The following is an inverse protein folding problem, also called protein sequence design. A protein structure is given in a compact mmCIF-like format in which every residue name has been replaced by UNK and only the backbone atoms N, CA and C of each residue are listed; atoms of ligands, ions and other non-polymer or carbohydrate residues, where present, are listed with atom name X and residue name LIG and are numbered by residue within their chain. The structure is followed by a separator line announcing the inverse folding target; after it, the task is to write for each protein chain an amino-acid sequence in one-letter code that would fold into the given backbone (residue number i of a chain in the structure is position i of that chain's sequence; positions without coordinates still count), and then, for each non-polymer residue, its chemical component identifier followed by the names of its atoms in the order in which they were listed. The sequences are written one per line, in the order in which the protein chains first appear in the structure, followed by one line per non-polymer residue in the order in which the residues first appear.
data_IF_653878601275
#
_entry.id   IF_653878601275
#
_cell.length_a   1.000
_cell.length_b   1.000
_cell.length_c   1.000
_cell.angle_alpha   90.00
_cell.angle_beta   90.00
_cell.angle_gamma   90.00
#
_symmetry.space_group_name_H-M   'P 1'
#
loop_
_entity.id
_entity.type
_entity.pdbx_description
1 polymer ?
#
# COMPACT_ATOMS: atom_id res chain seq x y z
N UNK A 1 -11.96 19.77 3.45
CA UNK A 1 -12.32 19.93 4.40
C UNK A 1 -12.69 21.49 4.52
N UNK A 2 -12.75 22.24 3.67
CA UNK A 2 -13.43 23.93 3.38
C UNK A 2 -14.58 23.83 2.99
N UNK A 3 -14.98 22.92 2.16
CA UNK A 3 -16.40 22.54 1.74
C UNK A 3 -17.35 22.28 3.28
N UNK A 4 -16.65 21.46 4.22
CA UNK A 4 -17.80 20.98 4.87
C UNK A 4 -17.86 22.19 6.38
N UNK A 5 -17.05 22.82 6.48
CA UNK A 5 -16.40 23.91 7.44
C UNK A 5 -17.68 24.74 7.01
N UNK A 6 -17.69 25.14 5.48
CA UNK A 6 -18.82 25.88 5.32
C UNK A 6 -20.49 25.56 4.94
N UNK A 7 -20.46 24.07 4.82
CA UNK A 7 -22.25 23.65 5.59
C UNK A 7 -22.53 23.70 7.12
N UNK A 8 -21.56 23.44 7.93
CA UNK A 8 -21.64 23.72 8.92
C UNK A 8 -22.06 25.20 9.59
N UNK A 9 -21.29 26.00 9.13
CA UNK A 9 -21.51 27.63 9.60
C UNK A 9 -22.87 28.12 8.59
N UNK A 10 -23.02 27.83 7.45
CA UNK A 10 -24.43 27.69 7.09
C UNK A 10 -25.92 27.34 7.72
N UNK A 11 -25.55 25.97 8.11
CA UNK A 11 -26.77 25.57 8.94
C UNK A 11 -26.59 25.96 10.70
N UNK A 12 -26.08 25.98 10.81
CA UNK A 12 -26.05 27.41 12.51
C UNK A 12 -26.39 28.60 12.15
N UNK A 13 -25.98 28.89 10.91
CA UNK A 13 -26.49 30.36 10.74
C UNK A 13 -28.44 30.40 10.57
N UNK A 14 -28.59 29.08 10.09
CA UNK A 14 -30.33 29.28 9.50
C UNK A 14 -30.79 28.87 10.63
N UNK A 15 -30.34 27.86 12.15
CA UNK A 15 -30.82 27.62 12.94
C UNK A 15 -31.41 28.82 14.13
N UNK A 16 -30.11 29.81 14.16
CA UNK A 16 -30.29 30.92 14.55
C UNK A 16 -31.23 31.44 13.70
N UNK A 17 -31.48 31.89 12.56
CA UNK A 17 -32.18 32.44 11.83
C UNK A 17 -33.41 32.30 12.32
N UNK A 18 -33.66 30.95 12.30
CA UNK A 18 -35.43 30.17 12.64
C UNK A 18 -35.83 30.75 13.97
N UNK A 19 -34.79 30.40 14.87
CA UNK A 19 -35.41 30.72 15.97
C UNK A 19 -35.62 32.66 16.63
N UNK A 20 -34.94 33.17 15.97
CA UNK A 20 -35.16 34.76 15.96
C UNK A 20 -36.21 35.37 15.26
N UNK A 21 -36.10 34.76 13.78
CA UNK A 21 -37.53 35.18 12.94
C UNK A 21 -39.44 34.70 13.83
N UNK A 22 -38.91 33.35 14.11
CA UNK A 22 -40.42 32.79 14.61
C UNK A 22 -41.23 33.52 15.38
N UNK A 23 -42.53 34.14 15.08
CA UNK A 23 -43.12 34.46 16.49
C UNK A 23 -43.59 33.33 17.50
N UNK A 24 -43.80 34.01 18.84
CA UNK A 24 -43.95 32.93 20.06
C UNK A 24 -45.74 32.48 19.93
N UNK A 25 -45.63 31.45 19.45
CA UNK A 25 -46.97 30.58 19.04
C UNK A 25 -46.39 29.14 19.81
N UNK A 26 -47.46 28.43 20.65
CA UNK A 26 -47.92 27.32 21.06
C UNK A 26 -47.28 26.36 20.19
N UNK A 27 -46.89 26.24 18.87
CA UNK A 27 -46.67 25.71 17.88
C UNK A 27 -44.63 25.53 17.87
N UNK A 28 -44.26 26.51 18.41
CA UNK A 28 -42.87 26.91 17.91
C UNK A 28 -41.95 25.73 18.57
N UNK A 29 -41.81 25.28 20.00
CA UNK A 29 -41.10 24.14 19.94
C UNK A 29 -41.34 22.94 19.26
N UNK A 30 -42.58 22.77 18.73
CA UNK A 30 -42.60 21.55 18.09
C UNK A 30 -41.96 21.50 16.92
N UNK A 31 -41.82 22.73 16.74
CA UNK A 31 -41.15 22.92 14.91
C UNK A 31 -39.57 22.91 15.10
N UNK A 32 -39.17 23.75 16.39
CA UNK A 32 -37.72 23.40 16.83
C UNK A 32 -37.22 22.00 17.09
N UNK A 33 -37.95 21.37 17.80
CA UNK A 33 -37.99 19.99 17.78
C UNK A 33 -37.81 18.99 17.03
N UNK A 34 -38.68 19.16 15.78
CA UNK A 34 -38.37 18.44 14.65
C UNK A 34 -37.54 18.74 13.88
N UNK A 35 -36.77 20.25 14.06
CA UNK A 35 -35.41 20.51 12.97
C UNK A 35 -34.55 20.06 13.65
N UNK A 36 -34.54 19.97 14.69
CA UNK A 36 -33.66 19.21 16.00
C UNK A 36 -33.19 17.84 15.69
N UNK A 37 -34.45 17.23 15.76
CA UNK A 37 -34.08 15.64 15.27
C UNK A 37 -33.53 15.49 13.74
N UNK A 38 -33.95 16.16 12.69
CA UNK A 38 -33.67 16.27 11.20
C UNK A 38 -32.37 16.08 11.34
N UNK A 39 -31.97 17.27 12.25
CA UNK A 39 -30.31 17.80 11.92
C UNK A 39 -29.36 16.89 12.79
N UNK A 40 -29.75 16.09 14.19
CA UNK A 40 -29.31 15.25 14.50
C UNK A 40 -28.72 13.68 13.86
N UNK A 41 -29.83 13.56 13.22
CA UNK A 41 -29.98 12.21 12.47
C UNK A 41 -29.15 12.19 10.99
N UNK A 42 -29.32 13.25 10.55
CA UNK A 42 -28.27 13.07 9.30
C UNK A 42 -26.76 13.52 9.20
N UNK A 43 -26.83 14.55 10.60
CA UNK A 43 -25.20 14.69 11.28
C UNK A 43 -24.40 12.73 11.89
N UNK A 44 -25.51 12.25 12.40
CA UNK A 44 -25.39 10.70 12.93
C UNK A 44 -25.06 9.65 11.65
N UNK A 45 -25.92 9.87 10.76
CA UNK A 45 -25.84 9.39 9.15
C UNK A 45 -24.51 9.58 8.76
N UNK A 46 -24.10 10.65 8.57
CA UNK A 46 -22.69 11.24 8.19
C UNK A 46 -21.72 11.20 8.99
N UNK A 47 -21.58 10.61 10.44
CA UNK A 47 -21.09 10.38 11.18
C UNK A 47 -20.67 8.66 10.82
N UNK A 48 -20.98 7.99 11.01
CA UNK A 48 -21.84 6.37 10.85
C UNK A 48 -21.16 6.08 9.53
N UNK A 49 -21.16 6.56 8.22
CA UNK A 49 -20.66 6.77 6.87
C UNK A 49 -18.97 6.98 7.00
N UNK A 50 -18.76 8.27 7.54
CA UNK A 50 -17.46 8.04 8.12
C UNK A 50 -16.59 6.84 8.32
N UNK A 51 -16.88 6.47 10.17
CA UNK A 51 -16.54 5.65 10.45
C UNK A 51 -16.61 4.49 9.90
N UNK A 52 -17.50 3.76 9.36
CA UNK A 52 -17.69 2.83 8.15
C UNK A 52 -16.41 3.41 6.97
N UNK A 53 -16.16 4.13 6.64
CA UNK A 53 -15.20 4.46 5.55
C UNK A 53 -13.81 4.77 6.17
N UNK A 54 -13.86 5.08 7.54
CA UNK A 54 -12.31 4.78 8.27
C UNK A 54 -12.06 3.46 8.58
N UNK A 55 -13.01 2.42 8.90
CA UNK A 55 -13.22 1.30 9.15
C UNK A 55 -12.93 0.23 8.53
N UNK A 56 -13.15 0.49 6.71
CA UNK A 56 -13.00 -0.15 5.62
C UNK A 56 -11.04 0.43 5.31
N UNK A 57 -10.95 1.51 5.16
CA UNK A 57 -9.74 1.96 5.21
C UNK A 57 -8.87 1.09 6.21
N UNK A 58 -8.94 1.10 7.41
CA UNK A 58 -8.08 0.24 8.50
C UNK A 58 -8.51 -1.44 8.44
N UNK A 59 -9.37 -1.22 7.83
CA UNK A 59 -9.53 -2.96 7.32
C UNK A 59 -8.50 -3.31 6.10
N UNK A 60 -8.02 -2.24 5.24
CA UNK A 60 -7.85 -2.11 3.97
C UNK A 60 -6.26 -1.73 4.07
N UNK A 61 -5.89 -2.11 5.57
CA UNK A 61 -4.53 -2.13 5.71
C UNK A 61 -4.30 -3.93 5.06
N UNK A 62 -3.46 -4.17 4.44
CA UNK A 62 -2.95 -5.23 3.77
C UNK A 62 -3.02 -5.69 5.18
N UNK A 63 -3.77 -7.23 5.45
CA UNK A 63 -3.87 -8.16 6.52
C UNK A 63 -1.76 -8.36 6.41
N UNK A 64 -0.88 -8.33 7.56
CA UNK A 64 0.27 -8.95 7.53
C UNK A 64 -0.36 -10.24 7.46
N UNK A 65 0.06 -10.76 6.30
CA UNK A 65 0.16 -12.66 6.24
C UNK A 65 0.36 -13.16 7.38
N UNK A 66 -0.74 -13.51 7.80
CA UNK A 66 -0.22 -13.98 9.51
C UNK A 66 0.70 -15.36 9.39
N UNK A 67 1.78 -15.12 10.33
CA UNK A 67 2.47 -15.64 10.63
C UNK A 67 3.56 -16.94 10.06
N UNK A 68 4.85 -15.72 9.89
CA UNK A 68 6.10 -16.42 9.49
C UNK A 68 6.41 -17.72 10.12
N UNK A 69 5.39 -18.36 9.58
CA UNK A 69 5.23 -20.51 10.20
C UNK A 69 5.12 -20.82 8.90
N UNK A 70 4.53 -20.42 7.92
CA UNK A 70 3.34 -21.30 6.42
C UNK A 70 4.80 -20.67 5.39
N UNK A 71 5.10 -19.62 5.22
CA UNK A 71 5.82 -19.09 4.08
C UNK A 71 7.83 -18.65 4.28
N UNK A 72 7.99 -19.72 4.21
CA UNK A 72 9.87 -19.79 3.67
C UNK A 72 10.30 -18.71 4.65
N UNK A 73 11.57 -18.31 4.05
CA UNK A 73 12.20 -17.38 4.39
C UNK A 73 11.49 -15.64 3.33
N UNK A 74 11.56 -15.68 3.86
CA UNK A 74 10.42 -14.02 3.13
C UNK A 74 11.72 -13.05 2.75
N UNK A 75 11.40 -12.82 1.37
CA UNK A 75 12.54 -11.58 0.87
C UNK A 75 11.60 -10.43 0.34
N UNK A 76 11.77 -9.23 0.63
CA UNK A 76 10.91 -8.40 -0.66
C UNK A 76 11.81 -7.98 -1.89
N UNK A 77 11.30 -8.19 -3.09
CA UNK A 77 12.04 -7.91 -4.29
C UNK A 77 10.77 -6.37 -4.67
N UNK A 78 12.39 -5.22 -5.03
CA UNK A 78 11.26 -4.49 -5.80
C UNK A 78 11.69 -4.50 -7.32
N UNK A 79 10.15 -5.05 -7.64
CA UNK A 79 10.02 -5.54 -9.17
C UNK A 79 10.47 -4.19 -9.91
N UNK A 80 9.99 -3.36 -9.92
CA UNK A 80 9.97 -2.18 -10.53
C UNK A 80 12.02 -1.69 -11.15
N UNK A 81 12.91 -1.89 -9.84
CA UNK A 81 13.95 -1.60 -10.01
C UNK A 81 14.57 -3.38 -10.90
N UNK A 82 14.58 -3.99 -10.34
CA UNK A 82 15.02 -5.43 -10.87
C UNK A 82 14.81 -5.86 -12.33
N UNK A 83 13.87 -5.77 -12.55
CA UNK A 83 13.52 -5.88 -14.15
C UNK A 83 14.30 -4.87 -15.05
N UNK A 84 14.92 -3.79 -14.53
CA UNK A 84 15.96 -3.14 -15.32
C UNK A 84 17.45 -3.46 -15.21
N UNK A 85 17.75 -4.71 -14.43
CA UNK A 85 19.23 -4.97 -14.16
C UNK A 85 20.08 -5.60 -15.46
N UNK A 86 19.50 -6.20 -16.54
CA UNK A 86 19.56 -6.01 -17.53
C UNK A 86 19.94 -5.13 -18.92
N UNK A 87 19.35 -3.72 -18.69
CA UNK A 87 19.65 -2.31 -19.35
C UNK A 87 18.18 -2.24 -19.33
N UNK A 88 17.19 -2.31 -20.73
CA UNK A 88 16.10 -2.17 -20.52
C UNK A 88 15.14 -3.30 -19.52
N UNK A 89 14.09 -2.78 -19.27
CA UNK A 89 12.83 -3.89 -18.42
C UNK A 89 12.06 -4.94 -19.07
N UNK A 90 13.10 -5.79 -18.20
CA UNK A 90 12.67 -7.26 -19.56
C UNK A 90 11.95 -7.92 -17.89
N UNK A 91 10.61 -8.78 -18.13
CA UNK A 91 10.36 -9.68 -17.38
C UNK A 91 11.20 -11.11 -17.20
N UNK A 92 11.93 -11.28 -18.39
CA UNK A 92 12.81 -12.41 -18.24
C UNK A 92 14.02 -12.35 -17.12
N UNK A 93 14.46 -11.12 -17.38
CA UNK A 93 15.50 -10.70 -15.72
C UNK A 93 14.69 -10.91 -14.59
N UNK A 94 13.38 -10.32 -14.17
CA UNK A 94 12.97 -10.66 -13.08
C UNK A 94 12.74 -11.71 -12.63
N UNK A 95 11.90 -12.24 -13.85
CA UNK A 95 11.72 -14.14 -13.53
C UNK A 95 13.03 -14.77 -12.89
N UNK A 96 14.32 -14.55 -13.76
CA UNK A 96 15.72 -15.15 -13.20
C UNK A 96 15.73 -15.09 -11.55
N UNK A 97 15.68 -13.54 -11.36
CA UNK A 97 15.90 -13.24 -9.78
C UNK A 97 15.43 -14.02 -9.05
N UNK A 98 14.11 -13.97 -9.38
CA UNK A 98 12.78 -14.84 -8.74
C UNK A 98 13.26 -16.29 -8.43
N UNK A 99 13.51 -16.91 -9.64
CA UNK A 99 14.10 -18.34 -9.86
C UNK A 99 15.27 -18.83 -8.52
N UNK A 100 16.52 -17.85 -9.18
CA UNK A 100 17.45 -17.41 -7.89
C UNK A 100 17.01 -17.47 -6.64
N UNK A 101 16.07 -16.93 -5.94
CA UNK A 101 15.84 -16.86 -4.58
C UNK A 101 14.84 -18.17 -3.99
N UNK A 102 14.04 -18.48 -4.95
CA UNK A 102 13.69 -19.84 -4.24
C UNK A 102 14.65 -20.91 -5.07
N UNK A 103 15.06 -20.92 -5.24
CA UNK A 103 16.16 -21.94 -5.27
C UNK A 103 17.27 -21.62 -4.39
N UNK A 104 17.41 -20.41 -3.36
CA UNK A 104 17.98 -20.55 -2.17
C UNK A 104 16.94 -20.49 -1.19
N UNK A 105 15.81 -21.05 -0.96
CA UNK A 105 14.90 -21.38 -0.32
C UNK A 105 14.39 -19.79 0.42
N UNK A 106 14.53 -19.07 -0.55
CA UNK A 106 13.70 -17.53 -0.15
C UNK A 106 12.40 -18.16 -0.40
N UNK A 107 10.94 -16.89 0.05
CA UNK A 107 9.85 -16.67 -0.44
C UNK A 107 9.81 -15.40 -0.97
N UNK A 108 10.11 -14.80 -2.67
CA UNK A 108 10.06 -13.56 -2.64
C UNK A 108 8.51 -12.93 -2.88
N UNK A 109 8.57 -11.87 -2.40
CA UNK A 109 7.43 -11.01 -2.02
C UNK A 109 7.64 -9.79 -2.84
N UNK A 110 7.18 -9.92 -4.52
CA UNK A 110 7.23 -8.50 -5.20
C UNK A 110 6.59 -7.39 -5.32
N UNK A 111 7.25 -6.54 -5.09
CA UNK A 111 6.11 -5.21 -5.24
C UNK A 111 6.74 -4.35 -6.17
N UNK A 112 5.77 -3.90 -6.75
CA UNK A 112 5.98 -2.75 -8.36
C UNK A 112 5.53 -1.27 -8.28
N UNK A 113 6.06 -0.50 -9.26
CA UNK A 113 4.93 0.92 -9.05
C UNK A 113 3.75 0.51 -10.08
N UNK A 114 2.80 1.51 -10.29
CA UNK A 114 1.79 1.56 -10.53
C UNK A 114 1.97 1.37 -12.63
N UNK A 115 2.85 1.93 -13.02
CA UNK A 115 3.26 1.90 -14.48
C UNK A 115 4.07 0.75 -14.96
N UNK A 116 4.13 -0.24 -14.18
CA UNK A 116 5.11 -1.69 -14.38
C UNK A 116 4.36 -2.23 -15.94
N UNK A 117 3.05 -2.68 -15.87
CA UNK A 117 2.28 -3.07 -17.33
C UNK A 117 2.80 -2.09 -18.20
N UNK A 118 2.70 -0.75 -18.44
CA UNK A 118 3.49 0.16 -19.46
C UNK A 118 4.82 -0.17 -19.87
N UNK A 119 5.36 -0.58 -18.79
CA UNK A 119 6.81 -0.81 -19.11
C UNK A 119 7.49 -2.30 -19.22
N UNK A 120 6.57 -3.19 -19.55
CA UNK A 120 6.75 -3.97 -19.53
C UNK A 120 5.87 -5.14 -20.93
N UNK A 121 4.39 -4.19 -20.98
CA UNK A 121 4.01 -4.89 -21.94
C UNK A 121 2.83 -3.60 -22.66
N UNK A 122 2.97 -2.86 -23.42
CA UNK A 122 2.59 -1.82 -23.08
C UNK A 122 1.59 -1.11 -23.35
N UNK A 123 0.28 -1.94 -21.60
CA UNK A 123 -0.52 -1.45 -21.44
C UNK A 123 -0.92 -1.70 -20.06
N UNK A 124 -2.20 -1.14 -19.08
CA UNK A 124 -2.10 -1.17 -18.05
C UNK A 124 -2.38 -3.28 -17.71
N UNK A 125 -1.59 -3.79 -16.80
CA UNK A 125 -1.56 -5.00 -16.23
C UNK A 125 -2.52 -5.22 -14.86
N UNK A 126 -3.08 -5.77 -14.31
CA UNK A 126 -3.42 -5.95 -13.09
C UNK A 126 -2.80 -7.05 -12.28
N UNK A 127 -2.72 -7.16 -10.96
CA UNK A 127 -1.58 -7.48 -10.11
C UNK A 127 -1.39 -9.04 -10.14
N UNK A 128 -2.85 -10.08 -10.36
CA UNK A 128 -3.16 -11.13 -10.79
C UNK A 128 -2.91 -11.32 -12.23
N UNK A 129 -2.64 -10.92 -13.20
CA UNK A 129 -1.92 -10.90 -14.51
C UNK A 129 -0.40 -11.41 -14.22
N UNK A 130 0.38 -10.34 -13.59
CA UNK A 130 1.56 -10.01 -13.54
C UNK A 130 2.13 -11.02 -12.67
N UNK A 131 1.27 -11.40 -11.50
CA UNK A 131 1.40 -12.76 -11.05
C UNK A 131 2.04 -14.00 -11.90
N UNK A 132 0.99 -14.24 -12.85
CA UNK A 132 1.02 -15.20 -13.86
C UNK A 132 2.37 -14.99 -14.91
N UNK A 133 2.35 -14.36 -14.94
CA UNK A 133 3.77 -13.80 -16.06
C UNK A 133 5.48 -14.44 -15.02
N UNK A 134 4.74 -14.13 -13.79
CA UNK A 134 5.91 -14.40 -13.06
C UNK A 134 5.98 -15.86 -12.29
N UNK A 135 4.79 -16.79 -13.02
CA UNK A 135 4.63 -18.08 -12.25
C UNK A 135 4.44 -18.21 -10.76
N UNK A 136 3.92 -17.09 -9.96
CA UNK A 136 4.03 -16.69 -8.64
C UNK A 136 2.40 -16.71 -7.77
N UNK A 137 2.61 -17.06 -6.88
CA UNK A 137 1.12 -17.12 -6.16
C UNK A 137 0.66 -15.34 -6.15
N UNK A 138 -0.94 -14.92 -6.25
CA UNK A 138 -1.25 -13.70 -6.52
C UNK A 138 -1.24 -12.85 -5.19
N UNK A 139 -1.19 -13.02 -3.86
CA UNK A 139 -0.34 -12.68 -2.67
C UNK A 139 0.98 -12.17 -2.44
N UNK A 140 2.02 -12.45 -3.52
CA UNK A 140 3.18 -12.45 -3.47
C UNK A 140 3.68 -11.27 -4.22
N UNK A 141 2.56 -11.00 -5.17
CA UNK A 141 2.57 -9.96 -6.05
C UNK A 141 1.50 -8.65 -5.61
N UNK A 142 2.31 -7.34 -5.32
CA UNK A 142 1.95 -5.87 -4.55
C UNK A 142 2.24 -5.15 -5.43
N UNK A 143 0.98 -4.56 -6.23
CA UNK A 143 1.34 -3.37 -7.11
C UNK A 143 1.15 -2.01 -6.46
N UNK A 144 1.53 -0.81 -6.54
CA UNK A 144 1.61 0.10 -5.56
C UNK A 144 0.48 1.29 -5.78
N UNK A 145 -0.74 1.88 -5.15
CA UNK A 145 -1.72 2.29 -5.44
C UNK A 145 -1.36 3.51 -6.93
N UNK A 146 -2.00 3.77 -7.77
CA UNK A 146 -1.73 5.09 -8.53
C UNK A 146 -1.47 6.35 -7.90
N UNK A 147 -0.13 7.43 -7.93
CA UNK A 147 -0.14 8.74 -7.30
C UNK A 147 0.72 7.90 -5.34
N UNK A 148 1.16 6.98 -5.42
CA UNK A 148 1.35 6.77 -4.48
C UNK A 148 3.26 6.36 -4.62
N UNK A 149 3.71 6.81 -4.15
CA UNK A 149 5.54 5.90 -4.32
C UNK A 149 5.45 4.66 -3.73
N UNK A 150 5.79 3.82 -4.88
CA UNK A 150 5.93 2.42 -4.30
C UNK A 150 7.35 1.99 -3.13
N UNK A 151 8.24 3.04 -3.40
CA UNK A 151 9.10 2.65 -2.41
C UNK A 151 9.04 3.10 -0.95
N UNK A 152 7.83 4.07 -0.62
CA UNK A 152 7.42 4.03 0.61
C UNK A 152 6.86 2.99 1.48
N UNK A 153 5.81 2.34 0.49
CA UNK A 153 5.20 1.38 0.56
C UNK A 153 5.81 0.12 1.06
N UNK A 154 6.95 -0.42 -0.33
CA UNK A 154 7.49 -1.30 0.11
C UNK A 154 8.69 -1.32 1.39
N UNK A 155 9.40 -0.44 1.97
CA UNK A 155 10.48 -0.25 2.93
C UNK A 155 9.68 -0.17 4.16
N UNK A 156 8.07 0.90 4.26
CA UNK A 156 7.11 -0.05 5.31
C UNK A 156 6.83 -1.27 5.81
N UNK A 157 6.59 -1.63 4.60
CA UNK A 157 6.63 -3.34 4.74
C UNK A 157 8.20 -4.31 4.91
N UNK A 158 9.19 -3.67 5.05
CA UNK A 158 10.49 -4.18 4.54
C UNK A 158 10.66 -4.49 6.13
N UNK A 159 10.67 -2.80 6.74
CA UNK A 159 10.74 -2.45 8.21
C UNK A 159 9.73 -2.98 9.45
N UNK A 160 8.58 -3.00 8.81
CA UNK A 160 7.46 -3.94 9.52
C UNK A 160 7.95 -5.27 10.00
N UNK A 161 8.31 -6.14 9.15
CA UNK A 161 8.29 -7.39 9.01
C UNK A 161 9.64 -7.94 9.25
N UNK A 162 10.92 -6.60 9.33
CA UNK A 162 12.20 -7.34 9.45
C UNK A 162 12.75 -8.23 8.20
N UNK A 163 12.07 -7.37 7.01
CA UNK A 163 12.95 -8.04 5.30
C UNK A 163 14.27 -7.67 5.26
N UNK A 164 14.29 -8.31 4.24
CA UNK A 164 15.27 -8.16 3.26
C UNK A 164 15.11 -7.13 2.06
N UNK A 165 15.42 -6.27 1.55
CA UNK A 165 14.94 -6.31 -0.03
C UNK A 165 15.86 -6.21 -0.74
N UNK A 166 15.52 -6.75 -2.31
CA UNK A 166 16.54 -7.37 -3.26
C UNK A 166 16.30 -6.28 -4.29
N UNK A 167 16.98 -5.49 -4.70
CA UNK A 167 17.10 -3.93 -5.20
C UNK A 167 18.82 -3.55 -5.87
N UNK A 168 18.77 -2.90 -6.66
CA UNK A 168 19.77 -2.39 -6.99
C UNK A 168 19.80 -0.64 -6.23
N UNK A 169 18.77 -0.22 -6.03
CA UNK A 169 17.84 1.21 -5.39
C UNK A 169 18.99 1.49 -3.88
N UNK A 170 19.33 2.79 -4.20
CA UNK A 170 19.83 3.23 -2.61
C UNK A 170 18.87 4.02 -2.24
N UNK A 171 17.87 4.04 -2.65
CA UNK A 171 16.36 4.83 -1.63
C UNK A 171 16.74 6.34 -1.40
N UNK A 172 17.84 7.27 -1.59
CA UNK A 172 18.48 7.94 -0.94
C UNK A 172 17.79 9.03 0.05
N UNK A 173 16.06 9.15 -0.74
CA UNK A 173 15.30 10.34 -0.76
C UNK A 173 14.53 9.74 0.57
N UNK A 174 14.43 8.10 0.67
CA UNK A 174 13.81 7.89 1.55
C UNK A 174 14.62 7.46 3.13
N UNK A 175 16.09 7.41 3.13
CA UNK A 175 17.26 7.57 4.23
C UNK A 175 16.44 8.40 5.62
N UNK A 176 15.81 9.35 5.54
CA UNK A 176 15.73 10.07 6.73
C UNK A 176 14.46 9.45 7.11
N UNK A 177 13.35 8.85 6.67
CA UNK A 177 12.15 8.24 7.13
C UNK A 177 12.63 7.05 7.40
N UNK A 178 13.16 6.02 6.94
CA UNK A 178 13.88 4.79 6.81
C UNK A 178 15.41 4.47 7.20
N UNK A 179 16.24 4.79 8.23
CA UNK A 179 17.30 4.31 8.25
C UNK A 179 17.72 3.19 8.70
N UNK A 180 17.04 2.78 8.58
CA UNK A 180 16.97 0.91 7.70
C UNK A 180 18.02 0.81 6.60
N UNK A 181 17.63 1.73 5.52
CA UNK A 181 17.94 1.19 4.33
C UNK A 181 20.05 1.97 4.26
N UNK A 182 20.29 2.46 5.39
CA UNK A 182 21.85 2.57 5.58
C UNK A 182 22.31 1.24 6.36
N UNK A 183 21.61 0.41 6.89
CA UNK A 183 22.36 -0.97 7.60
C UNK A 183 22.73 -1.95 6.68
N UNK A 184 23.83 -2.47 6.67
CA UNK A 184 24.36 -3.61 6.21
C UNK A 184 23.54 -4.89 6.12
N UNK A 185 23.42 -5.22 4.85
CA UNK A 185 22.24 -6.71 5.00
C UNK A 185 21.09 -6.45 4.43
N UNK A 186 20.64 -5.44 4.73
CA UNK A 186 19.20 -4.91 4.80
C UNK A 186 18.53 -4.81 3.46
N UNK A 187 19.56 -3.98 2.34
CA UNK A 187 19.48 -3.76 0.99
C UNK A 187 20.29 -5.41 0.73
N UNK A 188 19.91 -5.90 0.04
CA UNK A 188 20.35 -7.17 -1.02
C UNK A 188 20.89 -6.70 -2.55
N UNK A 189 22.08 -6.37 -2.95
CA UNK A 189 22.68 -5.81 -4.34
C UNK A 189 22.39 -7.32 -5.24
N UNK A 190 22.11 -7.24 -6.58
CA UNK A 190 22.60 -7.88 -7.44
C UNK A 190 22.99 -7.22 -8.83
N UNK A 191 23.72 -8.15 -9.89
CA UNK A 191 23.94 -8.39 -11.03
C UNK A 191 23.60 -9.11 -12.00
N UNK A 192 23.27 -8.51 -13.44
CA UNK A 192 22.91 -9.41 -14.11
C UNK A 192 23.84 -9.72 -15.29
N UNK A 193 24.25 -10.72 -15.55
CA UNK A 193 25.35 -10.90 -16.39
C UNK A 193 25.19 -12.34 -17.24
N UNK A 194 25.31 -12.43 -18.37
CA UNK A 194 24.92 -13.38 -19.83
C UNK A 194 23.88 -14.13 -19.63
N UNK A 195 22.60 -13.70 -19.04
CA UNK A 195 21.58 -14.51 -18.49
C UNK A 195 22.04 -15.29 -17.00
N UNK A 196 22.91 -14.88 -16.39
CA UNK A 196 22.82 -15.31 -15.38
C UNK A 196 22.70 -13.81 -13.77
N UNK A 197 22.62 -14.49 -12.98
CA UNK A 197 21.62 -13.20 -11.70
C UNK A 197 23.09 -13.40 -10.81
N UNK A 198 23.35 -12.61 -10.08
CA UNK A 198 24.28 -12.99 -8.78
C UNK A 198 23.89 -12.06 -7.89
N UNK A 199 23.60 -12.47 -6.45
CA UNK A 199 22.93 -11.89 -5.86
C UNK A 199 24.08 -12.08 -4.79
N UNK A 200 24.46 -10.72 -3.92
CA UNK A 200 25.61 -10.09 -3.38
C UNK A 200 25.02 -10.31 -1.86
N UNK A 201 25.49 -10.60 -1.20
CA UNK A 201 24.82 -10.10 0.87
C UNK A 201 24.04 -11.63 0.91
N UNK A 202 23.52 -12.43 0.01
CA UNK A 202 22.20 -13.40 0.16
C UNK A 202 23.17 -14.90 0.03
N UNK A 203 23.56 -15.44 1.22
CA UNK A 203 23.05 -16.50 1.37
C UNK A 203 22.43 -17.34 1.38
N UNK A 204 22.38 -18.99 1.43
CA UNK A 204 21.35 -19.81 1.51
C UNK A 204 20.15 -19.59 2.59
N UNK A 205 19.11 -19.64 2.34
CA UNK A 205 18.05 -19.31 3.16
C UNK A 205 17.94 -20.57 4.14
N UNK A 206 17.49 -20.62 5.43
CA UNK A 206 17.66 -21.44 6.23
C UNK A 206 16.59 -22.42 6.18
N UNK A 207 16.78 -23.71 6.58
CA UNK A 207 15.37 -24.53 5.89
C UNK A 207 14.64 -24.60 6.64
N UNK A 208 13.41 -24.28 6.48
CA UNK A 208 11.99 -23.55 6.97
C UNK A 208 11.79 -25.34 8.06
N UNK A 209 11.72 -25.51 9.32
CA UNK A 209 11.53 -26.79 10.17
C UNK A 209 9.99 -27.05 9.89
N UNK A 210 9.78 -28.28 9.25
CA UNK A 210 8.55 -28.57 8.88
C UNK A 210 7.50 -29.01 10.12
#
# INVERSE_FOLDING_TARGET
MRILKGIIVWLLGLMLLCAVVLPETADKARIIDGIGKGVFTVFGLICLCYLVRLRRWRRSKPQAPKTTGALGNPVIVDGSNVMHWGGDPSIKVLTRVLQELQARGYTPLVFFDANVGYKLFDRHVAPKELARHLDLPPDQVTLAPSGTAADEILLDRAVADGLRVVTNDRFLDWKQKFPKVGEKGFLVKGKWQQGSVILLGLGRGLPVAA
#
